data_IF_661892592903
#
_entry.id   IF_661892592903
#
_cell.length_a   1.000
_cell.length_b   1.000
_cell.length_c   1.000
_cell.angle_alpha   90.00
_cell.angle_beta   90.00
_cell.angle_gamma   90.00
#
_symmetry.space_group_name_H-M   'P 1'
#
loop_
_entity.id
_entity.type
_entity.pdbx_description
1 polymer ?
#
# COMPACT_ATOMS: atom_id res chain seq x y z
N UNK A 1 7.57 -18.26 -8.07
CA UNK A 1 7.38 -18.59 -8.94
C UNK A 1 7.67 -18.24 -10.97
N UNK A 2 7.51 -19.48 -11.19
CA UNK A 2 8.34 -19.57 -12.36
C UNK A 2 8.05 -18.16 -13.57
N UNK A 3 8.88 -18.40 -14.25
CA UNK A 3 9.03 -17.17 -15.32
C UNK A 3 7.71 -17.55 -16.58
N UNK A 4 7.26 -18.63 -16.93
CA UNK A 4 6.12 -19.24 -17.40
C UNK A 4 4.87 -18.97 -17.24
N UNK A 5 4.27 -18.40 -16.21
CA UNK A 5 3.33 -17.72 -15.52
C UNK A 5 3.23 -16.55 -15.13
N UNK A 6 4.52 -15.60 -15.70
CA UNK A 6 4.14 -14.22 -15.43
C UNK A 6 3.15 -13.61 -16.79
N UNK A 7 2.22 -12.94 -16.26
CA UNK A 7 1.63 -12.12 -17.32
C UNK A 7 2.25 -11.45 -18.36
N UNK A 8 3.48 -11.12 -18.61
CA UNK A 8 4.10 -10.40 -19.15
C UNK A 8 4.58 -11.47 -20.57
N UNK A 9 4.82 -12.30 -20.53
CA UNK A 9 5.21 -13.77 -21.66
C UNK A 9 4.10 -13.39 -22.77
N UNK A 10 2.61 -13.23 -21.92
CA UNK A 10 1.36 -13.30 -23.29
C UNK A 10 0.85 -11.61 -23.64
N UNK A 11 1.95 -10.70 -22.99
CA UNK A 11 2.07 -9.21 -24.04
C UNK A 11 3.07 -9.02 -25.11
N UNK A 12 3.82 -10.20 -25.57
CA UNK A 12 5.04 -9.80 -25.94
C UNK A 12 4.38 -9.18 -27.73
N UNK A 13 4.92 -8.40 -28.24
CA UNK A 13 4.24 -8.24 -29.47
C UNK A 13 3.06 -6.80 -29.49
N UNK A 14 2.73 -6.74 -28.20
CA UNK A 14 2.18 -5.75 -27.87
C UNK A 14 2.55 -4.55 -27.98
N UNK A 15 2.28 -3.36 -28.34
CA UNK A 15 2.94 -2.10 -28.22
C UNK A 15 3.72 -1.42 -26.96
N UNK A 16 2.83 -1.59 -26.05
CA UNK A 16 2.41 -0.96 -24.49
C UNK A 16 2.67 -1.55 -23.50
N UNK A 17 2.66 -2.81 -24.00
CA UNK A 17 2.89 -4.22 -22.49
C UNK A 17 1.55 -3.83 -21.82
N UNK A 18 0.43 -3.51 -22.39
CA UNK A 18 -0.76 -3.53 -21.72
C UNK A 18 -0.86 -2.00 -20.55
N UNK A 19 -0.05 -1.13 -20.59
CA UNK A 19 -0.03 -0.11 -20.05
C UNK A 19 -0.82 1.41 -20.30
N UNK A 20 -1.55 1.21 -21.55
CA UNK A 20 -2.20 2.11 -22.38
C UNK A 20 -1.33 2.93 -23.53
N UNK A 21 -1.58 3.63 -24.39
CA UNK A 21 -0.89 4.18 -24.92
C UNK A 21 -0.62 5.56 -24.99
N UNK A 22 -1.71 6.23 -24.00
CA UNK A 22 -1.65 8.00 -24.18
C UNK A 22 -1.03 7.86 -22.27
N UNK A 23 -1.20 7.49 -21.17
CA UNK A 23 -1.02 7.95 -20.17
C UNK A 23 0.13 7.41 -19.90
N UNK A 24 0.58 6.12 -20.40
CA UNK A 24 1.88 5.53 -20.18
C UNK A 24 2.38 4.88 -18.72
N UNK A 25 3.22 3.91 -18.81
CA UNK A 25 4.04 3.17 -17.38
C UNK A 25 4.79 4.55 -17.25
N UNK A 26 4.59 5.25 -15.86
CA UNK A 26 5.81 6.15 -15.35
C UNK A 26 5.89 6.15 -14.08
N UNK A 27 7.65 6.23 -13.20
CA UNK A 27 8.34 5.75 -12.49
C UNK A 27 6.99 5.87 -11.05
N UNK A 28 6.62 6.90 -10.93
CA UNK A 28 5.70 7.39 -9.23
C UNK A 28 4.89 8.65 -9.61
N UNK A 29 4.15 8.00 -10.57
CA UNK A 29 2.96 9.28 -10.97
C UNK A 29 2.04 10.02 -9.70
N UNK A 30 1.74 9.42 -8.43
CA UNK A 30 0.95 9.77 -7.17
C UNK A 30 2.12 10.09 -6.11
N UNK A 31 2.90 9.57 -6.29
CA UNK A 31 4.28 9.25 -5.17
C UNK A 31 5.07 8.20 -4.92
N UNK A 32 5.58 8.17 -3.46
CA UNK A 32 6.01 6.81 -3.05
C UNK A 32 5.51 6.42 -2.12
N UNK A 33 5.12 5.11 -1.52
CA UNK A 33 4.32 4.31 -0.49
C UNK A 33 3.07 5.29 -0.50
N UNK A 34 3.13 5.57 1.09
CA UNK A 34 1.87 6.42 1.46
C UNK A 34 1.82 7.78 1.15
N UNK A 35 2.54 8.24 0.54
CA UNK A 35 2.66 9.72 0.16
C UNK A 35 1.87 10.44 -0.16
N UNK A 36 1.25 11.46 0.21
CA UNK A 36 -0.04 12.22 -0.36
C UNK A 36 -1.39 11.94 1.30
N UNK A 37 -1.09 10.91 1.86
CA UNK A 37 -2.38 10.45 2.78
C UNK A 37 -3.25 11.60 3.24
N UNK A 38 -2.75 12.81 3.28
CA UNK A 38 -3.79 13.68 3.37
C UNK A 38 -4.16 14.49 2.91
N UNK A 39 -3.87 14.42 1.47
CA UNK A 39 -3.97 15.67 0.93
C UNK A 39 -4.25 14.74 -1.13
N UNK A 40 -3.71 14.15 -2.02
CA UNK A 40 -4.36 14.41 -3.09
C UNK A 40 -4.28 12.55 -2.94
N UNK A 41 -4.07 11.85 -1.90
CA UNK A 41 -4.70 10.43 -1.48
C UNK A 41 -5.73 10.27 -0.54
N UNK A 42 -6.30 11.60 0.28
CA UNK A 42 -7.40 11.36 1.18
C UNK A 42 -8.28 10.35 1.25
N UNK A 43 -8.84 10.70 0.03
CA UNK A 43 -10.47 9.67 -0.47
C UNK A 43 -9.72 8.19 0.17
N UNK A 44 -8.55 7.89 -0.67
CA UNK A 44 -8.05 6.57 -0.62
C UNK A 44 -8.30 6.38 1.45
N UNK A 45 -7.45 6.87 2.07
CA UNK A 45 -7.34 7.06 3.57
C UNK A 45 -8.45 6.71 4.19
N UNK A 46 -9.40 8.01 4.03
CA UNK A 46 -10.54 8.19 4.45
C UNK A 46 -11.52 6.88 4.71
N UNK A 47 -11.61 6.12 3.07
CA UNK A 47 -12.28 5.18 2.76
C UNK A 47 -12.31 3.71 3.35
N UNK A 48 -10.75 3.80 3.36
CA UNK A 48 -10.58 2.25 3.84
C UNK A 48 -9.78 2.42 4.91
N UNK A 49 -8.76 3.50 5.81
CA UNK A 49 -8.15 2.92 6.60
C UNK A 49 -8.35 4.79 7.63
N UNK A 50 -9.70 4.45 8.12
CA UNK A 50 -9.96 5.13 9.10
C UNK A 50 -9.54 5.15 10.48
N UNK A 51 -8.87 6.73 11.17
CA UNK A 51 -8.08 6.02 12.05
C UNK A 51 -6.20 6.23 11.94
N UNK A 52 -5.99 6.13 10.91
CA UNK A 52 -4.78 5.75 10.41
C UNK A 52 -3.96 6.86 10.57
N UNK A 53 -4.33 8.13 10.64
CA UNK A 53 -3.79 8.96 11.22
C UNK A 53 -4.14 9.83 12.41
N UNK A 54 -3.47 9.90 12.85
CA UNK A 54 -3.81 10.37 14.50
C UNK A 54 -2.74 10.01 15.61
N UNK A 55 -2.71 10.11 16.97
CA UNK A 55 -2.59 9.88 18.25
C UNK A 55 -3.75 9.45 18.73
N UNK A 56 -3.69 8.15 19.93
CA UNK A 56 -4.70 7.56 20.57
C UNK A 56 -3.95 6.72 21.75
N UNK A 57 -4.43 6.92 23.09
CA UNK A 57 -3.88 6.58 24.05
C UNK A 57 -2.43 7.26 24.33
N UNK A 58 -1.84 6.21 25.45
CA UNK A 58 -0.80 6.64 26.28
C UNK A 58 0.46 5.78 25.65
N UNK A 59 1.53 5.86 25.56
CA UNK A 59 2.78 5.11 25.19
C UNK A 59 3.07 4.84 26.32
N UNK A 60 2.89 2.81 26.43
CA UNK A 60 3.83 2.33 27.32
C UNK A 60 5.07 1.85 27.25
N UNK A 61 6.02 2.33 27.31
CA UNK A 61 7.43 1.51 27.51
C UNK A 61 7.88 0.49 27.84
N UNK A 62 8.46 -0.50 27.30
CA UNK A 62 8.98 -1.84 27.80
C UNK A 62 7.82 -2.83 28.34
N UNK A 63 6.92 -2.86 27.58
CA UNK A 63 5.77 -3.84 27.72
C UNK A 63 5.82 -4.99 27.46
N UNK A 64 6.25 -5.53 28.83
CA UNK A 64 5.88 -7.10 29.07
C UNK A 64 4.76 -7.81 28.97
N UNK A 65 4.88 -8.53 27.96
CA UNK A 65 3.47 -9.08 27.46
C UNK A 65 2.81 -10.49 29.04
N UNK A 66 3.68 -10.99 29.34
CA UNK A 66 3.60 -11.99 30.38
C UNK A 66 3.04 -11.31 31.58
N UNK A 67 3.35 -9.95 31.81
CA UNK A 67 2.76 -9.60 33.14
C UNK A 67 0.74 -9.10 32.80
N UNK A 68 1.10 -9.06 31.43
CA UNK A 68 -0.95 -8.65 31.36
C UNK A 68 -1.24 -10.09 31.24
N UNK A 69 -0.68 -11.49 30.93
CA UNK A 69 -1.60 -12.86 30.63
C UNK A 69 -2.48 -12.94 31.34
N UNK A 70 -3.40 -13.30 31.70
CA UNK A 70 -4.62 -13.74 32.54
C UNK A 70 -4.98 -15.11 31.79
N UNK A 71 -4.97 -16.08 31.37
CA UNK A 71 -5.62 -16.99 31.28
C UNK A 71 -7.12 -17.54 31.87
N UNK A 72 -8.17 -17.91 31.30
CA UNK A 72 -9.68 -17.86 32.03
C UNK A 72 -9.41 -19.02 32.26
#
# INVERSE_FOLDING_TARGET
MTTRFKKNRKKRGHVSTGHGRIGKHRKHPGGRGNAGGMHHHRILFDKYHPGYFGKVGMRYFHKLRNKFYSPI
#
